data_IF_211011329098
#
_entry.id   IF_211011329098
#
_cell.length_a   1.000
_cell.length_b   1.000
_cell.length_c   1.000
_cell.angle_alpha   90.00
_cell.angle_beta   90.00
_cell.angle_gamma   90.00
#
_symmetry.space_group_name_H-M   'P 1'
#
loop_
_entity.id
_entity.type
_entity.pdbx_description
1 polymer ?
#
# COMPACT_ATOMS: atom_id res chain seq x y z
N UNK A 1 -7.43 -22.80 11.49
CA UNK A 1 -6.17 -22.41 11.53
C UNK A 1 -5.58 -21.42 10.80
N UNK A 2 -6.23 -20.08 11.17
CA UNK A 2 -5.49 -19.31 9.73
C UNK A 2 -4.20 -19.52 9.44
N UNK A 3 -3.61 -19.60 8.30
CA UNK A 3 -2.08 -19.43 7.97
C UNK A 3 -1.68 -18.27 7.87
N UNK A 4 -1.62 -17.54 8.69
CA UNK A 4 -0.98 -16.17 9.13
C UNK A 4 0.18 -15.41 8.13
N UNK A 5 1.20 -16.12 7.51
CA UNK A 5 2.12 -16.58 6.62
C UNK A 5 1.64 -16.03 5.09
N UNK A 6 0.10 -15.98 4.72
CA UNK A 6 -0.34 -15.83 3.74
C UNK A 6 -1.10 -14.45 4.19
N UNK A 7 -1.01 -13.83 5.43
CA UNK A 7 -1.81 -12.49 5.08
C UNK A 7 -0.46 -11.46 5.09
N UNK A 8 0.80 -11.44 5.19
CA UNK A 8 1.51 -10.45 4.35
C UNK A 8 2.70 -10.48 3.36
N UNK A 9 2.57 -9.55 2.08
CA UNK A 9 3.06 -9.65 1.22
C UNK A 9 4.43 -8.58 1.42
N UNK A 10 4.98 -8.94 0.39
CA UNK A 10 6.56 -7.78 0.16
C UNK A 10 6.18 -7.47 -1.47
N UNK A 11 6.64 -6.32 -1.25
CA UNK A 11 6.78 -5.58 -2.36
C UNK A 11 8.13 -6.05 -3.39
N UNK A 12 9.11 -5.98 -2.41
CA UNK A 12 10.39 -6.37 -3.44
C UNK A 12 11.04 -7.93 -2.48
N UNK A 13 10.32 -8.83 -3.05
CA UNK A 13 10.90 -10.23 -2.25
C UNK A 13 12.92 -9.87 -2.50
N UNK A 14 13.21 -9.62 -3.38
CA UNK A 14 14.74 -9.69 -3.62
C UNK A 14 15.36 -8.99 -1.90
N UNK A 15 14.71 -8.12 -1.79
CA UNK A 15 15.66 -7.34 -0.43
C UNK A 15 15.57 -8.29 0.88
N UNK A 16 14.81 -9.32 0.90
CA UNK A 16 14.43 -10.12 1.46
C UNK A 16 16.05 -11.40 1.63
N UNK A 17 17.10 -11.20 0.61
CA UNK A 17 17.64 -11.88 0.06
C UNK A 17 18.89 -11.04 1.35
N UNK A 18 18.96 -9.92 1.52
CA UNK A 18 19.47 -9.12 2.31
C UNK A 18 19.49 -9.57 3.78
N UNK A 19 19.14 -10.38 4.34
CA UNK A 19 18.82 -11.19 5.34
C UNK A 19 19.76 -12.74 5.46
N UNK A 20 20.12 -13.23 4.13
CA UNK A 20 20.94 -14.07 4.08
C UNK A 20 22.19 -13.86 4.06
N UNK A 21 22.68 -12.38 3.37
CA UNK A 21 23.99 -11.13 3.61
C UNK A 21 24.57 -10.95 4.51
N UNK A 22 23.93 -10.84 6.03
CA UNK A 22 23.82 -10.32 7.40
C UNK A 22 25.21 -10.92 7.46
N UNK A 23 25.15 -12.72 7.52
CA UNK A 23 25.96 -13.63 8.30
C UNK A 23 27.29 -13.23 7.76
N UNK A 24 27.11 -13.18 6.31
CA UNK A 24 28.54 -12.87 5.37
C UNK A 24 29.20 -11.47 5.30
N UNK A 25 28.53 -10.15 5.93
CA UNK A 25 28.28 -8.80 5.98
C UNK A 25 29.33 -8.82 7.27
N UNK A 26 28.63 -9.51 8.71
CA UNK A 26 29.42 -9.88 9.70
C UNK A 26 30.58 -10.64 9.80
N UNK A 27 31.08 -11.56 9.22
CA UNK A 27 32.34 -12.43 8.82
C UNK A 27 33.18 -11.25 8.14
N UNK A 28 32.86 -10.27 7.14
CA UNK A 28 33.53 -9.62 6.53
C UNK A 28 34.02 -8.35 7.44
N UNK A 29 33.33 -8.15 8.30
CA UNK A 29 33.20 -7.03 9.18
C UNK A 29 33.61 -7.27 10.27
N UNK A 30 33.81 -8.39 10.96
CA UNK A 30 34.85 -9.12 12.17
C UNK A 30 35.87 -9.82 11.57
N UNK A 31 36.81 -9.31 10.40
CA UNK A 31 37.63 -9.05 10.10
C UNK A 31 38.37 -7.96 10.68
N UNK A 32 38.45 -8.22 12.54
CA UNK A 32 38.97 -7.68 13.17
C UNK A 32 40.69 -8.02 12.87
N UNK A 33 41.64 -7.02 14.01
CA UNK A 33 43.03 -6.77 13.38
C UNK A 33 43.88 -8.08 13.15
N UNK A 34 44.69 -8.27 12.43
CA UNK A 34 45.82 -9.19 12.34
C UNK A 34 46.49 -9.07 13.54
N UNK A 35 47.09 -10.47 14.27
CA UNK A 35 47.89 -10.92 15.29
C UNK A 35 49.06 -10.18 15.17
N UNK A 36 49.48 -9.21 16.65
CA UNK A 36 50.59 -8.42 16.84
C UNK A 36 51.18 -9.54 16.97
N UNK A 37 52.22 -8.74 15.87
CA UNK A 37 53.76 -9.00 15.69
C UNK A 37 54.45 -8.83 16.74
N UNK A 38 55.03 -9.62 17.66
CA UNK A 38 56.46 -9.59 18.59
C UNK A 38 57.73 -8.80 17.70
N UNK A 39 58.28 -7.80 18.68
CA UNK A 39 59.30 -6.90 18.35
C UNK A 39 60.08 -7.31 19.66
N UNK A 40 61.35 -7.69 19.01
CA UNK A 40 62.01 -7.69 20.21
C UNK A 40 62.76 -6.21 20.88
N UNK A 41 62.38 -5.44 21.36
CA UNK A 41 62.86 -4.17 21.79
C UNK A 41 63.95 -4.60 22.62
N UNK A 42 65.08 -3.83 22.50
CA UNK A 42 66.06 -4.50 23.46
C UNK A 42 66.57 -3.39 24.94
N UNK A 43 64.97 -2.42 24.97
CA UNK A 43 65.09 -1.35 26.13
C UNK A 43 64.17 -2.11 27.13
N UNK A 44 63.36 -3.37 27.28
CA UNK A 44 62.68 -4.36 28.33
C UNK A 44 62.69 -3.42 29.58
N UNK A 45 64.77 -3.19 30.06
CA UNK A 45 64.55 -2.84 31.09
C UNK A 45 63.88 -1.54 32.07
N UNK A 46 63.26 -0.51 31.12
CA UNK A 46 62.53 0.20 30.82
C UNK A 46 61.66 0.46 31.38
N UNK A 47 60.70 -0.56 30.51
CA UNK A 47 59.49 -0.99 31.07
C UNK A 47 58.85 -1.95 32.18
N UNK A 48 59.98 -2.61 32.68
CA UNK A 48 59.96 -3.31 34.01
C UNK A 48 59.36 -2.73 35.00
N UNK A 49 59.77 -1.11 35.15
CA UNK A 49 58.72 -0.75 36.35
C UNK A 49 57.76 -0.16 36.22
N UNK A 50 57.05 -0.37 35.17
CA UNK A 50 55.59 -0.09 34.34
C UNK A 50 54.28 -0.88 35.05
N UNK A 51 53.71 -1.30 35.98
CA UNK A 51 52.53 -2.40 36.41
C UNK A 51 51.63 -1.81 35.14
N UNK A 52 51.80 -3.22 34.10
CA UNK A 52 51.38 -3.14 32.60
C UNK A 52 49.98 -3.76 33.12
N UNK A 53 48.89 -2.83 33.83
CA UNK A 53 47.38 -3.57 33.13
C UNK A 53 47.01 -3.48 31.63
N UNK A 54 47.23 -5.13 31.14
CA UNK A 54 47.00 -5.82 29.82
C UNK A 54 45.49 -5.21 29.36
N UNK A 55 45.11 -4.28 28.17
CA UNK A 55 43.67 -3.69 27.97
C UNK A 55 43.34 -5.23 27.80
N UNK A 56 42.30 -5.75 28.67
CA UNK A 56 40.95 -6.71 29.13
C UNK A 56 40.37 -6.55 27.56
N UNK A 57 40.66 -7.54 26.77
CA UNK A 57 40.31 -7.67 25.08
C UNK A 57 38.80 -7.95 25.23
N UNK A 58 37.68 -6.41 25.50
CA UNK A 58 36.38 -6.23 25.51
C UNK A 58 35.72 -6.76 24.70
N UNK A 59 35.42 -8.34 25.00
CA UNK A 59 34.10 -9.37 24.02
C UNK A 59 33.58 -8.21 23.79
N UNK A 60 32.87 -7.81 23.14
CA UNK A 60 31.65 -6.97 22.60
C UNK A 60 30.81 -7.38 23.24
N UNK A 61 29.87 -6.68 23.94
CA UNK A 61 28.53 -6.88 24.46
C UNK A 61 27.86 -7.65 23.64
N UNK A 62 27.29 -8.60 24.28
CA UNK A 62 26.18 -9.43 23.54
C UNK A 62 25.10 -8.62 22.94
N UNK A 63 24.48 -7.80 23.96
CA UNK A 63 23.47 -6.55 23.51
C UNK A 63 23.77 -5.62 22.32
N UNK A 64 25.22 -4.82 22.07
CA UNK A 64 25.00 -4.60 21.17
C UNK A 64 25.14 -5.67 19.76
N UNK A 65 25.30 -6.86 19.60
CA UNK A 65 25.21 -7.90 18.73
C UNK A 65 23.80 -7.69 18.52
N UNK A 66 22.93 -7.85 19.30
CA UNK A 66 21.02 -7.65 19.42
C UNK A 66 20.80 -6.63 18.74
N UNK A 67 20.98 -5.64 19.31
CA UNK A 67 20.91 -4.47 18.14
C UNK A 67 21.33 -4.41 16.90
N UNK A 68 22.35 -4.34 16.42
CA UNK A 68 23.02 -4.50 15.36
C UNK A 68 22.02 -5.44 14.59
N UNK A 69 21.82 -6.81 15.02
CA UNK A 69 20.60 -8.05 14.82
C UNK A 69 19.87 -7.09 13.88
N UNK A 70 18.96 -6.30 15.15
CA UNK A 70 17.42 -5.61 14.89
C UNK A 70 17.85 -4.99 14.03
N UNK A 71 18.75 -3.70 13.41
CA UNK A 71 18.61 -2.53 13.20
C UNK A 71 18.99 -2.76 11.65
N UNK A 72 19.61 -3.99 11.51
CA UNK A 72 19.40 -4.72 10.28
C UNK A 72 18.40 -5.14 9.41
N UNK A 73 17.61 -6.18 10.82
CA UNK A 73 16.26 -6.27 10.17
C UNK A 73 15.38 -5.62 9.76
N UNK A 74 15.62 -4.20 10.90
CA UNK A 74 14.32 -2.96 10.52
C UNK A 74 15.24 -2.25 9.20
N UNK A 75 16.09 -2.44 8.64
CA UNK A 75 16.55 -1.89 7.47
C UNK A 75 16.24 -2.70 6.07
N UNK A 76 16.61 -4.41 6.53
CA UNK A 76 15.77 -4.83 5.22
C UNK A 76 14.31 -4.76 5.26
N UNK A 77 13.35 -4.88 6.27
CA UNK A 77 11.94 -4.98 6.40
C UNK A 77 11.68 -3.37 6.02
N UNK A 78 12.39 -2.50 5.72
CA UNK A 78 12.28 -0.94 5.51
C UNK A 78 11.96 -1.07 3.68
N UNK A 79 13.45 -1.44 2.94
CA UNK A 79 13.40 -1.72 1.69
C UNK A 79 12.77 -2.81 0.92
N UNK A 80 12.28 -3.61 1.82
CA UNK A 80 11.03 -4.48 1.35
C UNK A 80 9.84 -4.16 1.47
N UNK A 81 9.36 -2.78 2.09
CA UNK A 81 7.54 -2.81 2.34
C UNK A 81 7.11 -3.47 2.37
N UNK A 82 7.34 -4.45 3.43
CA UNK A 82 5.82 -5.20 3.77
C UNK A 82 4.87 -4.19 3.77
N UNK A 83 3.60 -5.47 3.15
CA UNK A 83 2.28 -4.87 2.86
C UNK A 83 0.97 -6.06 3.84
N UNK A 84 -0.26 -5.63 4.06
CA UNK A 84 -1.05 -6.37 4.58
C UNK A 84 -2.05 -7.15 3.50
N UNK A 85 -1.45 -8.18 2.84
CA UNK A 85 -2.62 -8.62 1.66
C UNK A 85 -4.19 -8.93 2.88
N UNK A 86 -4.96 -8.28 2.34
CA UNK A 86 -6.01 -7.93 2.71
C UNK A 86 -6.81 -9.42 1.78
N UNK A 87 -6.82 -10.59 2.68
CA UNK A 87 -7.71 -11.49 2.24
C UNK A 87 -9.07 -11.42 2.64
N UNK A 88 -9.65 -10.19 2.23
CA UNK A 88 -11.64 -9.66 2.37
C UNK A 88 -11.88 -10.47 1.41
N UNK A 89 -11.97 -11.78 0.91
CA UNK A 89 -12.59 -12.97 0.79
C UNK A 89 -13.68 -12.99 1.78
N UNK A 90 -13.87 -12.92 2.82
CA UNK A 90 -14.81 -13.08 3.65
C UNK A 90 -15.57 -11.69 3.91
N UNK A 91 -15.45 -10.52 3.36
CA UNK A 91 -15.97 -9.56 3.21
C UNK A 91 -16.51 -9.06 1.88
N UNK A 92 -16.35 -9.67 0.50
CA UNK A 92 -15.99 -9.84 -0.79
C UNK A 92 -17.37 -10.89 -0.89
N UNK A 93 -17.86 -11.49 -0.13
CA UNK A 93 -18.93 -12.58 -0.38
C UNK A 93 -20.23 -11.75 -0.11
N UNK A 94 -20.30 -10.35 1.09
CA UNK A 94 -21.16 -9.63 1.46
C UNK A 94 -21.80 -8.65 -0.10
N UNK A 95 -20.95 -8.68 -1.24
CA UNK A 95 -21.27 -7.83 -2.39
C UNK A 95 -21.37 -8.48 -3.49
N UNK A 96 -22.33 -8.28 -4.21
CA UNK A 96 -22.85 -8.59 -5.47
C UNK A 96 -22.06 -7.84 -7.00
N UNK A 97 -21.82 -6.72 -6.78
CA UNK A 97 -21.26 -6.10 -8.02
C UNK A 97 -20.39 -5.08 -7.08
N UNK A 98 -19.74 -3.95 -7.47
CA UNK A 98 -18.92 -3.12 -7.90
C UNK A 98 -19.39 -1.80 -8.26
N UNK A 99 -20.02 -0.60 -7.75
CA UNK A 99 -20.35 0.49 -7.90
C UNK A 99 -18.96 1.77 -8.09
N UNK A 100 -18.76 2.12 -9.38
CA UNK A 100 -18.09 3.46 -9.52
C UNK A 100 -18.77 4.69 -9.55
N UNK A 101 -18.26 5.70 -8.80
CA UNK A 101 -19.51 6.47 -8.96
C UNK A 101 -18.16 7.59 -8.99
N UNK A 102 -17.82 8.00 -10.55
CA UNK A 102 -17.22 9.08 -11.25
C UNK A 102 -17.41 10.42 -11.24
N UNK A 103 -16.01 11.45 -10.94
CA UNK A 103 -16.35 12.96 -11.48
C UNK A 103 -15.60 12.78 -12.88
N UNK A 104 -16.18 13.12 -13.82
CA UNK A 104 -15.40 13.69 -14.23
C UNK A 104 -15.27 14.85 -15.19
N UNK A 105 -15.79 15.82 -14.61
CA UNK A 105 -15.35 17.27 -14.04
C UNK A 105 -14.08 17.94 -14.89
N UNK A 106 -14.19 19.14 -14.67
CA UNK A 106 -12.74 20.06 -15.54
C UNK A 106 -11.69 19.58 -14.22
N UNK A 107 -12.03 19.84 -13.40
CA UNK A 107 -11.10 19.45 -12.18
C UNK A 107 -10.18 18.43 -12.07
N UNK A 108 -10.46 17.48 -12.80
CA UNK A 108 -10.22 16.25 -13.28
C UNK A 108 -9.13 15.70 -14.09
N UNK A 109 -9.18 17.22 -15.29
CA UNK A 109 -8.85 16.92 -16.23
C UNK A 109 -7.05 16.62 -16.46
N UNK A 110 -6.64 17.50 -15.19
CA UNK A 110 -4.79 17.93 -14.85
C UNK A 110 -4.39 15.79 -14.53
N UNK A 111 -5.26 15.33 -13.68
CA UNK A 111 -4.88 14.47 -13.45
C UNK A 111 -6.07 13.01 -13.68
N UNK A 112 -6.81 12.67 -15.44
CA UNK A 112 -6.89 12.15 -16.24
C UNK A 112 -6.34 10.78 -16.14
N UNK A 113 -5.30 10.79 -16.70
CA UNK A 113 -4.57 9.39 -16.64
C UNK A 113 -4.61 8.84 -15.34
N UNK A 114 -4.31 9.36 -14.07
CA UNK A 114 -4.22 8.71 -12.64
C UNK A 114 -5.75 7.87 -12.57
N UNK A 115 -6.92 8.89 -13.13
CA UNK A 115 -8.29 8.64 -13.03
C UNK A 115 -8.06 7.75 -13.78
N UNK A 116 -7.55 7.24 -15.15
CA UNK A 116 -8.26 6.13 -15.75
C UNK A 116 -7.23 4.49 -15.10
N UNK A 117 -6.39 4.84 -15.03
CA UNK A 117 -5.69 3.85 -14.26
C UNK A 117 -6.66 3.04 -12.45
N UNK A 118 -6.81 4.07 -12.07
CA UNK A 118 -7.66 3.88 -10.74
C UNK A 118 -9.04 3.49 -11.01
N UNK A 119 -9.64 3.64 -12.11
CA UNK A 119 -11.17 2.94 -12.32
C UNK A 119 -10.90 1.44 -12.91
N UNK A 120 -9.56 1.33 -13.59
CA UNK A 120 -9.03 0.32 -14.32
C UNK A 120 -8.54 -1.10 -12.92
N UNK A 121 -7.80 -0.23 -12.21
CA UNK A 121 -7.71 -0.84 -10.87
C UNK A 121 -8.35 -1.61 -10.23
N UNK A 122 -9.85 -0.90 -10.16
CA UNK A 122 -10.69 -1.32 -9.75
C UNK A 122 -11.86 -2.10 -10.26
N UNK A 123 -11.82 -2.46 -11.73
CA UNK A 123 -12.10 -3.02 -12.43
C UNK A 123 -11.32 -4.50 -12.79
N UNK A 124 -10.24 -4.25 -12.75
CA UNK A 124 -9.49 -5.80 -12.39
C UNK A 124 -9.52 -6.19 -11.02
N UNK A 125 -9.69 -5.67 -10.13
CA UNK A 125 -10.33 -6.52 -9.18
C UNK A 125 -11.69 -6.84 -9.03
N UNK A 126 -12.65 -6.33 -9.19
CA UNK A 126 -14.27 -6.62 -9.56
C UNK A 126 -14.12 -8.00 -10.51
N UNK A 127 -13.06 -7.92 -11.26
CA UNK A 127 -12.92 -9.24 -12.21
C UNK A 127 -12.48 -10.29 -11.73
N UNK A 128 -11.64 -10.25 -10.95
CA UNK A 128 -10.54 -11.26 -10.45
C UNK A 128 -11.70 -11.73 -8.97
N UNK A 129 -12.75 -11.09 -8.68
CA UNK A 129 -13.79 -11.09 -7.38
C UNK A 129 -15.03 -12.02 -8.31
N UNK A 130 -15.24 -12.04 -10.04
CA UNK A 130 -15.93 -11.93 -10.44
C UNK A 130 -17.43 -11.38 -10.12
N UNK A 131 -17.21 -10.18 -10.04
CA UNK A 131 -18.58 -8.79 -9.70
C UNK A 131 -18.45 -8.50 -11.15
N UNK A 132 -19.78 -7.89 -11.30
CA UNK A 132 -20.09 -6.78 -12.46
C UNK A 132 -19.62 -5.48 -12.13
N UNK A 133 -19.28 -5.19 -12.78
CA UNK A 133 -18.96 -3.21 -12.81
C UNK A 133 -19.99 -2.49 -12.92
N UNK A 134 -20.13 -1.98 -12.44
CA UNK A 134 -21.61 -0.74 -12.73
C UNK A 134 -20.71 0.58 -12.68
N UNK A 135 -20.67 1.58 -13.57
CA UNK A 135 -19.49 2.86 -13.86
C UNK A 135 -20.81 3.77 -13.98
N UNK A 136 -20.93 4.60 -12.95
CA UNK A 136 -21.58 6.10 -13.24
C UNK A 136 -20.36 6.84 -13.18
N UNK A 137 -20.97 7.82 -14.00
CA UNK A 137 -19.55 9.00 -14.45
C UNK A 137 -20.88 10.49 -14.19
N UNK A 138 -20.23 11.89 -13.74
CA UNK A 138 -20.92 12.65 -13.74
C UNK A 138 -21.72 13.62 -15.10
N UNK A 139 -21.60 13.33 -16.43
CA UNK A 139 -21.80 13.20 -17.74
C UNK A 139 -23.18 12.90 -17.80
N UNK A 140 -23.70 11.58 -17.22
CA UNK A 140 -24.98 11.05 -17.07
C UNK A 140 -25.80 11.66 -16.62
N UNK A 141 -27.30 11.89 -17.20
CA UNK A 141 -28.40 12.60 -16.42
C UNK A 141 -29.02 11.38 -15.46
N UNK A 142 -29.12 10.24 -15.63
CA UNK A 142 -30.08 9.19 -15.18
C UNK A 142 -29.00 8.48 -14.58
N UNK A 143 -29.96 7.64 -13.19
CA UNK A 143 -29.00 6.41 -13.45
C UNK A 143 -29.36 4.93 -13.92
N UNK A 144 -30.52 5.63 -14.91
CA UNK A 144 -30.62 4.44 -16.18
C UNK A 144 -30.00 4.15 -17.22
N UNK A 145 -28.59 5.26 -17.11
CA UNK A 145 -28.07 5.36 -18.28
C UNK A 145 -26.41 4.96 -17.85
N UNK A 146 -26.78 4.25 -16.24
CA UNK A 146 -25.61 3.73 -15.60
C UNK A 146 -24.84 2.42 -16.59
N UNK A 147 -23.80 2.69 -16.80
CA UNK A 147 -22.66 1.58 -17.65
C UNK A 147 -22.65 0.13 -16.90
N UNK A 148 -22.86 -0.71 -17.53
CA UNK A 148 -22.07 -2.39 -16.89
C UNK A 148 -21.77 -2.99 -17.87
N UNK A 149 -20.27 -3.53 -16.99
CA UNK A 149 -19.47 -4.01 -17.48
C UNK A 149 -19.17 -5.45 -16.46
N UNK A 150 -18.39 -6.37 -17.71
CA UNK A 150 -18.25 -7.86 -17.02
C UNK A 150 -16.89 -7.97 -16.93
N UNK A 151 -16.10 -7.31 -17.67
CA UNK A 151 -14.68 -7.66 -17.90
C UNK A 151 -13.61 -6.01 -17.60
N UNK A 152 -12.54 -6.04 -17.19
CA UNK A 152 -12.15 -4.52 -17.49
C UNK A 152 -11.71 -4.42 -18.24
N UNK A 153 -11.52 -5.29 -19.63
CA UNK A 153 -11.39 -4.81 -20.95
C UNK A 153 -12.46 -4.07 -21.36
N UNK A 154 -13.42 -4.54 -21.33
CA UNK A 154 -14.73 -3.51 -21.99
C UNK A 154 -14.92 -2.01 -21.29
N UNK A 155 -14.24 -2.07 -19.63
CA UNK A 155 -14.44 -0.68 -19.25
C UNK A 155 -13.57 -0.06 -19.91
N UNK A 156 -11.91 -0.59 -20.10
CA UNK A 156 -11.04 0.07 -20.64
C UNK A 156 -11.22 1.28 -21.77
N UNK A 157 -11.94 -0.09 -22.75
CA UNK A 157 -12.35 0.70 -24.41
C UNK A 157 -13.25 1.70 -24.38
N UNK A 158 -14.21 1.69 -23.23
CA UNK A 158 -15.42 2.60 -22.49
C UNK A 158 -14.39 4.11 -22.43
N UNK A 159 -13.21 3.66 -21.28
CA UNK A 159 -12.49 4.97 -20.84
C UNK A 159 -11.65 5.92 -21.40
N UNK A 160 -11.29 4.80 -22.45
CA UNK A 160 -10.55 5.34 -23.86
C UNK A 160 -11.30 6.24 -24.56
N UNK A 161 -12.55 6.34 -24.90
CA UNK A 161 -13.48 6.96 -25.79
C UNK A 161 -13.93 8.43 -24.92
N UNK A 162 -13.62 8.26 -23.28
CA UNK A 162 -13.97 9.02 -22.48
C UNK A 162 -12.90 10.44 -22.61
N UNK A 163 -13.22 11.81 -21.96
CA UNK A 163 -12.90 12.77 -21.78
C UNK A 163 -12.92 13.83 -20.64
N UNK A 164 -12.27 14.47 -20.07
CA UNK A 164 -12.71 14.97 -19.05
C UNK A 164 -13.53 16.54 -19.86
N UNK A 165 -14.71 16.67 -18.93
CA UNK A 165 -15.59 17.90 -19.35
C UNK A 165 -15.47 19.08 -18.86
N UNK A 166 -16.09 20.17 -19.56
CA UNK A 166 -15.59 21.52 -18.72
C UNK A 166 -16.95 21.59 -18.12
N UNK A 167 -17.28 21.07 -17.14
CA UNK A 167 -18.14 21.32 -16.12
C UNK A 167 -17.64 21.05 -14.87
N UNK A 168 -18.29 21.62 -13.76
CA UNK A 168 -17.82 21.11 -12.48
C UNK A 168 -19.01 20.29 -12.08
N UNK A 169 -18.16 18.95 -11.17
CA UNK A 169 -18.85 18.66 -10.54
C UNK A 169 -19.92 18.92 -9.03
N UNK A 170 -21.58 19.10 -9.32
CA UNK A 170 -22.05 19.23 -8.15
C UNK A 170 -22.45 18.11 -7.61
N UNK A 171 -22.97 18.74 -6.27
CA UNK A 171 -23.32 17.58 -5.20
C UNK A 171 -24.74 16.89 -5.77
N UNK A 172 -25.80 17.95 -6.18
CA UNK A 172 -26.98 17.71 -7.28
C UNK A 172 -26.64 16.13 -8.07
N UNK A 173 -25.18 15.69 -8.60
CA UNK A 173 -25.27 14.82 -9.32
C UNK A 173 -25.42 13.55 -8.94
N UNK A 174 -25.04 13.57 -7.49
CA UNK A 174 -25.13 12.66 -6.26
C UNK A 174 -26.38 12.31 -6.16
N UNK A 175 -27.28 13.00 -6.09
CA UNK A 175 -28.55 13.02 -5.70
C UNK A 175 -29.27 12.21 -6.85
N UNK A 176 -29.18 12.90 -8.06
CA UNK A 176 -29.53 11.65 -9.30
C UNK A 176 -29.47 9.83 -9.12
N UNK A 177 -28.01 9.95 -8.31
CA UNK A 177 -27.90 8.30 -8.23
C UNK A 177 -28.88 7.75 -7.23
N UNK A 178 -28.77 8.78 -6.01
CA UNK A 178 -29.96 8.24 -4.87
C UNK A 178 -31.49 8.27 -5.08
N UNK A 179 -32.05 8.42 -6.06
CA UNK A 179 -33.16 8.34 -5.95
C UNK A 179 -34.00 6.73 -6.61
N UNK A 180 -32.57 5.53 -6.78
CA UNK A 180 -32.55 4.15 -6.76
C UNK A 180 -31.63 3.86 -5.73
N UNK A 181 -32.50 3.77 -4.69
CA UNK A 181 -31.47 2.61 -3.54
C UNK A 181 -31.18 1.45 -3.91
N UNK A 182 -31.40 0.36 -4.89
CA UNK A 182 -31.62 -0.54 -5.31
C UNK A 182 -30.39 -0.70 -6.28
N UNK A 183 -29.76 0.27 -6.12
CA UNK A 183 -28.23 0.34 -7.13
C UNK A 183 -27.35 0.42 -5.69
N UNK A 184 -27.76 0.58 -5.22
CA UNK A 184 -26.36 0.46 -4.03
C UNK A 184 -26.42 -1.03 -3.36
N UNK A 185 -27.63 -1.75 -3.23
CA UNK A 185 -28.34 -2.58 -2.59
C UNK A 185 -27.02 -3.73 -2.71
N UNK A 186 -26.39 -4.89 -2.13
CA UNK A 186 -25.26 -5.47 -2.48
C UNK A 186 -24.43 -4.71 -3.37
N UNK A 187 -24.01 -3.84 -3.29
CA UNK A 187 -22.61 -3.20 -3.84
C UNK A 187 -21.79 -2.66 -3.06
N UNK A 188 -20.32 -2.84 -3.79
CA UNK A 188 -18.95 -2.10 -2.77
C UNK A 188 -18.89 -0.52 -3.84
N UNK A 189 -19.23 0.48 -2.94
CA UNK A 189 -18.93 1.23 -3.43
C UNK A 189 -18.10 2.13 -3.79
N UNK A 190 -17.57 2.91 -4.75
CA UNK A 190 -16.18 3.59 -4.84
C UNK A 190 -16.80 5.00 -5.51
N UNK A 191 -16.07 5.74 -4.62
CA UNK A 191 -16.15 7.24 -5.33
C UNK A 191 -15.20 7.67 -5.72
N UNK A 192 -15.15 8.60 -6.84
CA UNK A 192 -13.76 9.32 -7.62
C UNK A 192 -14.06 10.30 -7.66
N UNK A 193 -13.32 11.47 -7.00
CA UNK A 193 -13.63 12.74 -7.84
C UNK A 193 -12.66 13.57 -7.21
N UNK A 194 -12.67 14.88 -7.55
CA UNK A 194 -11.13 15.68 -7.50
C UNK A 194 -10.78 15.91 -6.13
N UNK A 195 -9.67 16.52 -5.96
CA UNK A 195 -9.63 17.06 -4.21
C UNK A 195 -10.54 18.27 -4.39
N UNK A 196 -10.51 19.34 -5.40
CA UNK A 196 -11.24 20.63 -5.28
C UNK A 196 -12.75 20.08 -5.58
N UNK A 197 -13.69 19.38 -5.07
CA UNK A 197 -14.98 18.89 -5.55
C UNK A 197 -15.15 18.21 -4.14
N UNK A 198 -14.35 18.32 -3.21
CA UNK A 198 -14.76 17.61 -2.11
C UNK A 198 -14.39 18.88 -0.94
N UNK A 199 -14.48 19.72 -0.70
CA UNK A 199 -13.82 20.59 0.20
C UNK A 199 -14.62 20.40 1.73
N UNK A 200 -15.52 19.42 2.12
CA UNK A 200 -15.81 18.44 3.32
C UNK A 200 -16.54 17.21 3.14
N UNK A 201 -15.98 16.55 3.17
CA UNK A 201 -16.02 15.16 2.67
C UNK A 201 -16.77 14.59 4.07
N UNK A 202 -17.00 14.68 5.42
CA UNK A 202 -17.95 14.89 6.51
C UNK A 202 -19.05 14.90 5.99
N UNK A 203 -19.76 15.73 5.15
CA UNK A 203 -21.21 16.00 4.66
C UNK A 203 -21.62 14.75 4.10
N UNK A 204 -20.65 14.52 3.04
CA UNK A 204 -20.60 13.50 2.55
C UNK A 204 -21.06 11.95 3.12
N UNK A 205 -20.33 11.65 3.89
CA UNK A 205 -20.18 10.45 4.99
C UNK A 205 -21.65 10.44 5.52
N UNK A 206 -21.90 11.41 6.12
CA UNK A 206 -23.32 11.47 6.55
C UNK A 206 -24.07 11.05 5.58
N UNK A 207 -24.45 11.24 4.60
CA UNK A 207 -25.36 11.06 3.41
C UNK A 207 -25.13 9.69 2.92
N UNK A 208 -24.02 9.13 3.08
CA UNK A 208 -24.20 7.65 2.62
C UNK A 208 -24.04 6.84 3.99
N UNK A 209 -24.20 7.81 4.85
CA UNK A 209 -24.26 6.58 6.39
C UNK A 209 -26.17 6.39 6.41
N UNK A 210 -26.93 6.89 5.48
CA UNK A 210 -28.67 7.17 5.60
C UNK A 210 -28.40 6.01 4.38
N UNK A 211 -27.41 5.83 3.69
CA UNK A 211 -27.33 4.56 2.79
C UNK A 211 -26.82 3.36 3.33
N UNK A 212 -25.66 3.89 4.29
CA UNK A 212 -25.55 2.40 5.40
C UNK A 212 -26.81 2.03 6.21
N UNK A 213 -27.44 2.59 6.67
CA UNK A 213 -28.48 1.93 7.53
C UNK A 213 -29.65 1.43 6.58
N UNK A 214 -29.82 1.50 5.68
CA UNK A 214 -30.90 0.41 4.61
C UNK A 214 -29.81 -0.64 4.41
N UNK A 215 -29.15 -1.70 4.38
CA UNK A 215 -28.43 -2.23 4.60
C UNK A 215 -28.12 -3.44 5.79
N UNK A 216 -29.80 -3.35 6.53
CA UNK A 216 -30.19 -4.94 7.69
C UNK A 216 -30.55 -5.91 6.80
#
# INVERSE_FOLDING_TARGET
MSNFINIIGFSNLYALFGLLLTPIIWIIVKSFPPIPKSYNFSSFFLLEKIDYDAPKNEKTPLWLVIFRILFFILIVLFFSKPFLKNNSSVADEKYEKYLIVADIGWSMAKDWNKFKELVLEIGQEAEKNKKKILFFHSNLNTYKDLKIFKTNYALNNYLENLSPLPLQFKKGSLDKLIQDESIFKNSKIFIVSSKFDFNNFSDYYKKFSLIKNNFK
#
